data_IF_292199159931
#
_entry.id   IF_292199159931
#
_cell.length_a   1.000
_cell.length_b   1.000
_cell.length_c   1.000
_cell.angle_alpha   90.00
_cell.angle_beta   90.00
_cell.angle_gamma   90.00
#
_symmetry.space_group_name_H-M   'P 1'
#
loop_
_entity.id
_entity.type
_entity.pdbx_description
1 polymer ?
#
# COMPACT_ATOMS: atom_id res chain seq x y z
N UNK A 1 0.64 26.50 8.98
CA UNK A 1 2.01 26.95 8.16
C UNK A 1 1.70 25.70 6.92
N UNK A 2 2.16 26.43 5.85
CA UNK A 2 2.14 25.46 4.25
C UNK A 2 3.42 24.17 4.76
N UNK A 3 2.82 22.94 4.55
CA UNK A 3 4.11 21.71 4.62
C UNK A 3 3.16 21.31 3.13
N UNK A 4 4.76 20.65 2.57
CA UNK A 4 4.21 19.75 1.47
C UNK A 4 5.07 18.36 2.06
N UNK A 5 4.59 17.14 1.99
CA UNK A 5 5.10 16.00 2.28
C UNK A 5 4.59 15.13 0.60
N UNK A 6 5.86 14.78 0.25
CA UNK A 6 6.30 13.49 -0.42
C UNK A 6 5.94 12.00 -0.17
N UNK A 7 5.34 11.18 0.36
CA UNK A 7 5.58 9.86 0.41
C UNK A 7 6.88 9.44 -1.18
N UNK A 8 7.46 8.32 -0.62
CA UNK A 8 8.26 8.02 -1.72
C UNK A 8 8.90 6.76 -1.37
N UNK A 9 8.85 5.75 -2.52
CA UNK A 9 9.53 4.61 -1.83
C UNK A 9 10.74 4.33 -1.21
N UNK A 10 11.28 3.35 -0.81
CA UNK A 10 12.79 2.75 -0.73
C UNK A 10 13.96 3.55 -1.55
N UNK A 11 14.74 3.85 -1.42
CA UNK A 11 15.68 4.41 -1.52
C UNK A 11 16.48 3.26 -3.15
N UNK A 12 16.20 2.59 -2.66
CA UNK A 12 16.81 1.38 -3.39
C UNK A 12 16.21 0.94 -4.81
N UNK A 13 14.91 1.00 -4.89
CA UNK A 13 14.02 1.58 -5.84
C UNK A 13 14.27 2.63 -7.49
N UNK A 14 15.32 3.02 -6.90
CA UNK A 14 15.93 4.25 -7.49
C UNK A 14 17.08 4.15 -8.39
N UNK A 15 17.47 3.76 -9.78
CA UNK A 15 18.77 3.42 -10.60
C UNK A 15 19.57 4.34 -9.97
N UNK A 16 20.98 4.10 -9.86
CA UNK A 16 21.97 4.77 -9.23
C UNK A 16 22.60 5.32 -10.08
N UNK A 17 21.91 6.96 -10.05
CA UNK A 17 21.66 8.13 -10.89
C UNK A 17 22.08 9.36 -10.28
N UNK A 18 22.84 9.68 -10.34
CA UNK A 18 22.44 11.69 -9.73
C UNK A 18 21.42 12.48 -9.99
N UNK A 19 20.87 13.20 -8.84
CA UNK A 19 20.33 13.95 -8.85
C UNK A 19 20.57 15.26 -8.96
N UNK A 20 19.74 15.93 -9.96
CA UNK A 20 19.90 17.50 -10.34
C UNK A 20 20.96 18.24 -9.30
N UNK A 21 22.10 19.15 -9.57
CA UNK A 21 22.96 20.02 -8.96
C UNK A 21 21.68 20.59 -7.76
N UNK A 22 20.82 21.65 -8.06
CA UNK A 22 20.36 22.14 -7.19
C UNK A 22 19.19 21.83 -6.28
N UNK A 23 18.75 19.93 -6.46
CA UNK A 23 18.34 19.17 -5.91
C UNK A 23 19.36 18.98 -5.05
N UNK A 24 20.35 18.16 -5.32
CA UNK A 24 21.53 18.28 -4.28
C UNK A 24 21.79 18.60 -3.35
N UNK A 25 22.21 20.04 -3.93
CA UNK A 25 22.55 21.29 -2.76
C UNK A 25 21.50 21.48 -1.92
N UNK A 26 20.01 21.30 -2.50
CA UNK A 26 19.10 21.42 -1.36
C UNK A 26 18.92 20.19 -0.35
N UNK A 27 19.12 19.01 -0.58
CA UNK A 27 19.20 17.94 -0.13
C UNK A 27 20.40 18.01 0.98
N UNK A 28 21.77 18.35 0.60
CA UNK A 28 22.86 18.86 1.81
C UNK A 28 22.65 19.89 2.79
N UNK A 29 21.55 20.25 2.41
CA UNK A 29 21.19 21.66 3.43
C UNK A 29 20.01 20.95 4.57
N UNK A 30 19.51 20.05 4.14
CA UNK A 30 17.98 19.50 4.95
C UNK A 30 18.55 18.91 6.05
N UNK A 31 17.59 19.11 6.99
CA UNK A 31 17.28 17.80 8.27
C UNK A 31 17.49 17.09 7.98
N UNK A 32 18.00 15.51 8.23
CA UNK A 32 17.86 14.10 7.84
C UNK A 32 17.77 13.72 9.36
N UNK A 33 16.02 12.71 9.66
CA UNK A 33 16.17 12.19 10.24
C UNK A 33 15.87 10.54 9.69
N UNK A 34 16.24 9.55 10.67
CA UNK A 34 16.59 8.64 10.92
C UNK A 34 14.91 7.69 11.47
N UNK A 35 14.19 7.08 10.74
CA UNK A 35 12.59 6.44 11.40
C UNK A 35 12.41 5.54 11.34
N UNK A 36 11.32 4.24 11.69
CA UNK A 36 11.07 2.89 11.21
C UNK A 36 10.79 2.96 9.71
N UNK A 37 11.10 2.03 8.91
CA UNK A 37 11.13 1.54 7.82
C UNK A 37 10.07 0.90 7.36
N UNK A 38 9.85 0.87 6.05
CA UNK A 38 8.59 0.08 5.81
C UNK A 38 7.49 0.80 5.38
N UNK A 39 6.44 -0.07 4.70
CA UNK A 39 5.08 1.21 4.06
C UNK A 39 4.33 1.39 5.32
N UNK A 40 4.16 0.37 6.42
CA UNK A 40 2.78 0.26 7.11
C UNK A 40 3.29 1.80 8.20
N UNK A 41 4.82 1.81 8.12
CA UNK A 41 5.67 2.46 9.42
C UNK A 41 5.48 4.09 8.78
N UNK A 42 5.75 4.09 7.63
CA UNK A 42 5.91 5.37 6.73
C UNK A 42 4.30 6.13 6.98
N UNK A 43 3.05 5.32 6.88
CA UNK A 43 1.84 5.80 6.64
C UNK A 43 1.68 6.21 7.93
N UNK A 44 1.59 5.65 8.91
CA UNK A 44 1.68 5.69 10.30
C UNK A 44 2.06 7.32 11.04
N UNK A 45 3.20 7.47 10.12
CA UNK A 45 3.99 8.57 10.68
C UNK A 45 2.75 9.67 10.24
N UNK A 46 1.96 9.70 9.06
CA UNK A 46 1.36 10.50 8.98
C UNK A 46 -0.72 10.50 9.35
N UNK A 47 -1.00 9.10 9.60
CA UNK A 47 -2.55 8.98 9.98
C UNK A 47 -1.82 8.00 11.59
N UNK A 48 -2.63 8.75 12.54
CA UNK A 48 -2.93 8.03 13.55
C UNK A 48 -4.24 7.60 13.46
N UNK A 49 -4.55 6.27 13.54
CA UNK A 49 -5.73 4.83 13.22
C UNK A 49 -5.91 4.84 14.86
N UNK A 50 -6.65 4.89 15.04
CA UNK A 50 -7.30 4.10 16.26
C UNK A 50 -8.27 3.07 16.40
N UNK A 51 -7.27 1.94 16.03
CA UNK A 51 -7.90 0.42 16.11
C UNK A 51 -6.58 -0.73 16.42
N UNK A 52 -7.22 -1.65 17.09
CA UNK A 52 -6.39 -3.10 17.59
C UNK A 52 -5.46 -3.57 16.96
N UNK A 53 -5.80 -3.58 15.45
CA UNK A 53 -5.26 -3.86 13.96
C UNK A 53 -4.68 -3.02 13.21
N UNK A 54 -4.09 -3.12 12.08
CA UNK A 54 -4.64 -1.80 10.93
C UNK A 54 -5.62 -2.58 10.32
N UNK A 55 -6.13 -1.38 10.15
CA UNK A 55 -7.74 -2.14 9.08
C UNK A 55 -7.27 -2.00 7.52
N UNK A 56 -6.69 -2.76 7.10
CA UNK A 56 -6.63 -2.41 5.68
C UNK A 56 -7.75 -2.67 4.56
N UNK A 57 -8.86 -3.98 5.22
CA UNK A 57 -9.49 -4.35 4.50
C UNK A 57 -10.62 -3.55 4.86
N UNK A 58 -11.23 -3.05 6.10
CA UNK A 58 -12.30 -2.25 6.51
C UNK A 58 -12.10 -0.96 5.81
N UNK A 59 -11.23 0.01 5.78
CA UNK A 59 -10.33 1.10 5.51
C UNK A 59 -10.90 1.30 3.73
N UNK A 60 -9.96 0.28 3.23
CA UNK A 60 -10.61 0.15 1.43
C UNK A 60 -11.76 -0.24 0.94
N UNK A 61 -12.33 -0.96 1.95
CA UNK A 61 -14.19 -1.89 1.91
C UNK A 61 -15.12 -0.28 1.56
N UNK A 62 -14.86 0.78 3.10
CA UNK A 62 -15.46 1.64 3.22
C UNK A 62 -15.12 2.66 1.82
N UNK A 63 -13.78 2.68 0.79
CA UNK A 63 -13.86 3.77 0.10
C UNK A 63 -15.12 3.16 -1.44
N UNK A 64 -14.63 1.32 -1.54
CA UNK A 64 -15.16 0.75 -2.41
C UNK A 64 -16.76 0.82 -2.46
N UNK A 65 -17.34 0.15 -1.39
CA UNK A 65 -18.80 0.27 -1.04
C UNK A 65 -19.19 0.95 0.17
N UNK A 66 -18.60 1.94 0.93
CA UNK A 66 -19.43 2.06 1.70
C UNK A 66 -20.24 1.56 3.09
N UNK A 67 -19.94 0.62 3.27
CA UNK A 67 -20.55 -0.76 3.89
C UNK A 67 -20.01 -1.48 5.67
N UNK A 68 -18.68 -0.72 5.33
CA UNK A 68 -17.59 -1.45 5.95
C UNK A 68 -18.28 -1.83 7.94
N UNK A 69 -19.07 -0.55 8.16
CA UNK A 69 -20.12 -0.76 9.92
C UNK A 69 -19.95 -1.76 10.28
N UNK A 70 -20.34 -2.46 10.96
CA UNK A 70 -21.11 -3.23 12.18
C UNK A 70 -20.19 -4.64 11.50
N UNK A 71 -19.23 -4.86 10.92
CA UNK A 71 -18.53 -6.54 10.41
C UNK A 71 -16.97 -6.29 10.69
N UNK A 72 -15.99 -7.33 10.55
CA UNK A 72 -14.83 -7.64 10.32
C UNK A 72 -14.62 -7.84 9.11
N UNK A 73 -13.62 -7.23 8.76
CA UNK A 73 -13.06 -7.67 7.04
C UNK A 73 -11.63 -7.79 7.47
N UNK A 74 -11.63 -8.64 6.07
CA UNK A 74 -10.46 -9.30 5.49
C UNK A 74 -10.28 -9.38 3.72
N UNK A 75 -9.44 -8.83 3.11
CA UNK A 75 -8.54 -9.31 1.88
C UNK A 75 -8.59 -10.19 1.47
N UNK A 76 -9.32 -10.81 0.63
CA UNK A 76 -8.82 -12.04 -0.18
C UNK A 76 -8.28 -11.85 -1.37
N UNK A 77 -7.30 -11.09 -1.55
CA UNK A 77 -6.53 -10.62 -2.75
C UNK A 77 -6.35 -11.81 -3.72
N UNK A 78 -6.27 -11.58 -4.93
CA UNK A 78 -6.19 -12.75 -6.02
C UNK A 78 -4.54 -12.26 -6.07
N UNK A 79 -4.31 -13.81 -6.41
CA UNK A 79 -2.45 -13.88 -6.01
C UNK A 79 -2.39 -14.98 -7.51
N UNK A 80 -1.09 -14.73 -7.65
CA UNK A 80 -0.26 -15.95 -8.40
C UNK A 80 0.83 -17.01 -7.77
N UNK A 81 0.58 -17.95 -7.89
CA UNK A 81 1.81 -18.27 -6.41
C UNK A 81 2.66 -19.43 -7.86
N UNK A 82 3.85 -19.47 -7.59
CA UNK A 82 4.52 -20.75 -8.43
C UNK A 82 5.59 -21.71 -7.27
N UNK A 83 5.40 -23.01 -7.83
CA UNK A 83 6.15 -23.76 -7.09
C UNK A 83 7.74 -23.29 -7.29
N UNK A 84 8.65 -23.43 -6.12
CA UNK A 84 10.27 -23.20 -6.17
C UNK A 84 11.01 -24.21 -5.27
N UNK A 85 11.92 -24.22 -5.74
CA UNK A 85 13.03 -25.63 -5.19
C UNK A 85 12.82 -25.71 -3.60
N UNK A 86 12.21 -24.33 -2.65
CA UNK A 86 12.28 -24.63 -1.47
C UNK A 86 10.76 -24.60 -0.96
N UNK A 87 9.53 -24.37 -1.96
CA UNK A 87 8.76 -24.28 -1.67
C UNK A 87 7.59 -23.80 -2.51
N UNK A 88 6.75 -22.58 -2.22
CA UNK A 88 5.86 -21.43 -3.48
C UNK A 88 6.60 -20.27 -2.50
N UNK A 89 6.26 -19.71 -3.47
CA UNK A 89 6.44 -18.18 -4.35
C UNK A 89 5.41 -17.55 -4.41
N UNK A 90 4.93 -16.58 -3.80
CA UNK A 90 4.30 -15.20 -4.64
C UNK A 90 4.46 -14.78 -5.62
N UNK A 91 4.17 -14.26 -6.41
CA UNK A 91 4.78 -13.57 -8.19
C UNK A 91 3.98 -12.73 -8.08
N UNK A 92 3.16 -12.68 -7.82
CA UNK A 92 1.91 -11.16 -8.54
C UNK A 92 0.85 -11.80 -7.25
N UNK A 93 0.11 -10.49 -7.07
CA UNK A 93 -1.31 -10.33 -6.34
C UNK A 93 -2.12 -8.87 -6.56
N UNK A 94 -3.38 -8.99 -6.29
CA UNK A 94 -3.93 -7.82 -6.90
C UNK A 94 -4.02 -6.86 -7.66
N UNK A 95 -3.55 -5.43 -7.58
CA UNK A 95 -3.20 -4.83 -9.39
C UNK A 95 -2.50 -5.27 -10.16
N UNK A 96 -1.00 -5.87 -9.38
CA UNK A 96 -0.17 -6.66 -10.29
C UNK A 96 -0.38 -7.49 -10.99
N UNK A 97 -1.18 -8.36 -10.46
CA UNK A 97 -1.72 -8.99 -11.75
C UNK A 97 -2.82 -9.47 -12.55
N UNK A 98 -3.01 -7.48 -12.41
CA UNK A 98 -4.04 -7.40 -13.34
C UNK A 98 -5.48 -7.86 -13.69
N UNK A 99 -6.10 -8.63 -12.72
CA UNK A 99 -7.39 -9.23 -12.78
C UNK A 99 -8.15 -8.36 -13.38
N UNK A 100 -9.18 -8.57 -13.87
CA UNK A 100 -10.13 -7.91 -14.65
C UNK A 100 -11.31 -8.34 -14.18
N UNK A 101 -12.84 -7.72 -14.79
CA UNK A 101 -13.73 -8.19 -14.30
C UNK A 101 -14.75 -9.26 -15.01
N UNK A 102 -14.03 -10.00 -15.68
CA UNK A 102 -14.46 -11.16 -16.48
C UNK A 102 -13.73 -12.50 -15.80
N UNK A 103 -12.61 -12.09 -14.81
CA UNK A 103 -11.67 -13.09 -14.03
C UNK A 103 -12.93 -12.94 -12.59
N UNK A 104 -13.46 -12.06 -11.91
CA UNK A 104 -14.23 -12.00 -10.97
C UNK A 104 -15.87 -13.09 -11.24
N UNK A 105 -16.30 -12.26 -12.48
CA UNK A 105 -17.35 -13.04 -13.30
C UNK A 105 -17.20 -14.65 -12.86
N UNK A 106 -15.55 -15.36 -13.35
CA UNK A 106 -15.45 -16.34 -13.88
C UNK A 106 -15.22 -16.87 -12.43
N UNK A 107 -14.83 -16.69 -11.42
CA UNK A 107 -14.08 -17.36 -10.03
C UNK A 107 -14.70 -17.25 -9.22
N UNK A 108 -15.47 -15.94 -8.90
CA UNK A 108 -16.36 -16.01 -7.58
C UNK A 108 -17.36 -16.54 -7.44
N UNK A 109 -18.01 -17.13 -8.54
CA UNK A 109 -19.10 -17.97 -8.25
C UNK A 109 -18.48 -19.32 -7.57
N UNK A 110 -17.26 -20.05 -8.14
CA UNK A 110 -16.67 -21.44 -7.89
C UNK A 110 -16.48 -20.92 -6.11
N UNK A 111 -15.97 -19.91 -5.77
CA UNK A 111 -15.26 -19.81 -4.58
C UNK A 111 -16.18 -19.61 -3.08
N UNK A 112 -17.28 -19.11 -3.14
CA UNK A 112 -18.09 -18.16 -2.78
C UNK A 112 -19.03 -19.39 -1.75
N UNK A 113 -18.96 -20.80 -2.40
CA UNK A 113 -19.50 -22.13 -1.19
C UNK A 113 -18.45 -22.46 -0.76
N UNK A 114 -17.75 -21.98 -0.93
CA UNK A 114 -16.70 -22.55 0.15
C UNK A 114 -16.01 -21.57 1.56
N UNK A 115 -16.41 -19.97 1.12
CA UNK A 115 -16.74 -19.27 2.01
C UNK A 115 -17.67 -19.30 2.99
N UNK A 116 -19.03 -19.54 1.87
CA UNK A 116 -20.23 -19.22 2.78
C UNK A 116 -19.89 -20.59 4.00
N UNK A 117 -19.86 -22.05 3.17
CA UNK A 117 -19.60 -22.92 4.60
C UNK A 117 -18.77 -22.34 6.11
N UNK A 118 -17.95 -21.75 5.57
CA UNK A 118 -17.02 -21.35 6.51
C UNK A 118 -17.95 -19.86 7.21
N UNK A 119 -18.95 -19.98 6.92
CA UNK A 119 -19.70 -19.17 7.34
C UNK A 119 -19.60 -17.10 7.04
N UNK A 120 -18.79 -17.07 5.90
CA UNK A 120 -18.06 -15.79 5.39
C UNK A 120 -18.60 -15.33 4.42
N UNK A 121 -18.99 -14.21 3.82
CA UNK A 121 -19.57 -14.06 2.49
C UNK A 121 -18.27 -13.02 1.39
N UNK A 122 -17.77 -13.88 0.83
CA UNK A 122 -16.67 -13.57 -0.55
C UNK A 122 -17.40 -12.78 -1.31
N UNK A 123 -16.73 -11.22 -1.73
CA UNK A 123 -17.07 -10.12 -2.61
C UNK A 123 -16.24 -9.42 -2.84
N UNK A 124 -16.26 -8.84 -4.54
CA UNK A 124 -15.20 -8.41 -5.18
C UNK A 124 -15.44 -6.81 -6.02
N UNK A 125 -16.09 -5.81 -5.03
CA UNK A 125 -16.28 -4.81 -5.88
C UNK A 125 -15.23 -4.13 -7.05
N UNK A 126 -14.25 -4.59 -6.61
CA UNK A 126 -12.94 -4.21 -7.26
C UNK A 126 -12.13 -5.79 -7.91
N UNK A 127 -11.88 -5.90 -9.16
CA UNK A 127 -11.33 -6.89 -9.37
C UNK A 127 -10.10 -6.91 -9.08
N UNK A 128 -9.40 -6.28 -7.99
CA UNK A 128 -7.76 -6.50 -7.74
C UNK A 128 -8.03 -6.32 -6.17
N UNK A 129 -9.26 -6.58 -5.85
CA UNK A 129 -9.30 -6.45 -4.08
C UNK A 129 -10.51 -6.79 -3.74
N UNK A 130 -10.37 -8.21 -3.12
CA UNK A 130 -11.91 -9.04 -2.71
C UNK A 130 -11.70 -8.54 -1.10
N UNK A 131 -12.86 -8.86 -1.08
CA UNK A 131 -13.29 -8.80 0.35
C UNK A 131 -14.04 -10.10 0.92
N UNK A 132 -13.29 -10.60 2.07
CA UNK A 132 -14.45 -11.41 3.17
C UNK A 132 -15.18 -10.86 4.33
N UNK A 133 -16.15 -10.76 4.40
CA UNK A 133 -17.26 -10.49 5.16
C UNK A 133 -17.03 -11.60 6.44
N UNK A 134 -16.55 -10.94 7.58
CA UNK A 134 -16.74 -12.04 8.75
C UNK A 134 -17.65 -11.51 10.09
N UNK A 135 -18.16 -12.28 11.25
CA UNK A 135 -18.53 -11.75 12.04
C UNK A 135 -17.16 -10.70 13.30
N UNK A 136 -17.97 -10.22 13.42
CA UNK A 136 -17.46 -8.98 14.20
C UNK A 136 -16.57 -9.15 15.63
N UNK A 137 -16.96 -9.94 15.89
CA UNK A 137 -16.24 -10.89 17.28
C UNK A 137 -14.78 -11.84 16.73
N UNK A 138 -14.97 -11.99 15.47
CA UNK A 138 -13.90 -13.18 14.62
C UNK A 138 -12.55 -12.67 15.48
N UNK A 139 -12.07 -13.70 15.71
CA UNK A 139 -10.65 -13.44 16.25
C UNK A 139 -10.01 -13.58 15.13
N UNK A 140 -8.88 -13.06 14.30
CA UNK A 140 -8.14 -13.16 13.28
C UNK A 140 -7.24 -13.40 13.46
N UNK A 141 -6.17 -14.55 13.41
CA UNK A 141 -4.66 -14.36 13.18
C UNK A 141 -4.01 -13.42 12.68
N UNK A 142 -2.83 -13.17 12.83
CA UNK A 142 -1.82 -12.28 12.28
C UNK A 142 -1.50 -12.63 11.01
N UNK A 143 -1.69 -12.03 10.22
CA UNK A 143 -1.77 -12.11 8.22
C UNK A 143 -0.52 -10.92 8.34
N UNK A 144 0.71 -11.61 7.28
CA UNK A 144 1.28 -10.92 6.75
C UNK A 144 0.99 -9.83 5.32
N UNK A 145 1.54 -9.11 5.44
CA UNK A 145 0.60 -7.82 3.81
C UNK A 145 2.00 -8.77 2.73
N UNK A 146 1.04 -8.44 1.16
CA UNK A 146 1.50 -9.29 0.08
C UNK A 146 3.07 -8.29 -0.11
N UNK A 147 3.30 -6.88 0.41
CA UNK A 147 5.08 -6.84 0.67
C UNK A 147 5.55 -7.28 1.42
N UNK A 148 5.38 -7.67 2.74
CA UNK A 148 6.11 -8.72 3.22
C UNK A 148 6.38 -10.35 2.61
N UNK A 149 5.56 -10.60 2.65
CA UNK A 149 5.85 -12.13 1.44
C UNK A 149 6.09 -12.60 0.45
N UNK A 150 6.28 -11.04 -0.61
CA UNK A 150 6.60 -10.92 -2.25
C UNK A 150 8.27 -11.50 -1.90
N UNK A 151 8.61 -12.59 -2.87
CA UNK A 151 9.98 -13.22 -2.76
C UNK A 151 10.57 -13.86 -1.58
N UNK A 152 10.17 -13.85 -0.71
CA UNK A 152 10.14 -14.96 0.28
C UNK A 152 9.17 -16.18 0.34
N UNK A 153 10.04 -17.19 1.13
CA UNK A 153 9.05 -18.36 1.43
C UNK A 153 7.60 -18.09 1.84
N UNK A 154 6.64 -18.39 1.14
CA UNK A 154 5.36 -18.57 1.54
C UNK A 154 5.16 -19.33 3.04
N UNK A 155 5.64 -20.56 3.24
CA UNK A 155 5.61 -21.65 4.39
C UNK A 155 5.88 -20.58 5.29
N UNK A 156 6.58 -19.40 5.72
CA UNK A 156 7.02 -18.86 6.65
C UNK A 156 5.58 -17.58 7.16
N UNK A 157 4.89 -17.29 6.18
CA UNK A 157 4.21 -16.41 6.59
C UNK A 157 2.50 -17.16 6.32
N UNK A 158 2.55 -18.31 6.45
CA UNK A 158 1.22 -19.09 6.97
C UNK A 158 0.80 -18.84 8.31
N UNK A 159 -0.26 -18.21 9.03
CA UNK A 159 -0.69 -18.42 9.89
C UNK A 159 -0.67 -19.15 10.60
N UNK A 160 -0.16 -19.16 12.08
CA UNK A 160 0.39 -20.18 13.28
C UNK A 160 -1.10 -21.04 13.90
N UNK A 161 -0.86 -21.60 14.78
CA UNK A 161 -2.34 -22.37 15.71
C UNK A 161 -2.92 -22.62 15.48
N UNK A 162 -4.00 -22.62 16.59
CA UNK A 162 -5.20 -23.47 15.85
C UNK A 162 -6.69 -22.53 14.91
N UNK A 163 -6.56 -21.44 15.19
CA UNK A 163 -6.59 -20.04 14.27
C UNK A 163 -6.74 -20.14 13.04
N UNK A 164 -5.03 -20.20 12.41
CA UNK A 164 -4.38 -20.45 11.38
C UNK A 164 -4.77 -21.59 10.73
N UNK A 165 -4.69 -22.70 11.17
CA UNK A 165 -5.09 -24.53 10.60
C UNK A 165 -6.53 -24.26 9.72
N UNK A 166 -7.34 -23.27 10.56
CA UNK A 166 -8.28 -23.02 9.39
C UNK A 166 -8.39 -21.94 8.48
N UNK A 167 -7.09 -21.04 8.03
CA UNK A 167 -7.47 -20.46 7.31
C UNK A 167 -6.02 -21.21 6.31
N UNK A 168 -5.42 -21.65 6.68
CA UNK A 168 -4.55 -22.41 6.17
C UNK A 168 -5.76 -23.42 4.86
N UNK A 169 -6.19 -24.08 5.73
CA UNK A 169 -7.15 -25.25 4.98
C UNK A 169 -7.90 -24.66 3.86
N UNK A 170 -8.81 -23.39 4.29
CA UNK A 170 -9.41 -22.33 3.32
C UNK A 170 -8.92 -21.99 2.34
N UNK A 171 -7.34 -21.49 2.77
CA UNK A 171 -6.28 -21.06 1.70
C UNK A 171 -6.01 -22.49 0.95
N UNK A 172 -5.56 -23.27 0.74
CA UNK A 172 -5.77 -24.73 0.46
C UNK A 172 -6.76 -25.22 -0.74
N UNK A 173 -7.65 -24.94 -0.11
CA UNK A 173 -9.43 -25.16 -0.81
C UNK A 173 -9.16 -24.53 -1.83
N UNK A 174 -9.13 -23.17 -1.93
CA UNK A 174 -9.38 -22.17 -2.79
C UNK A 174 -8.49 -22.15 -3.37
N UNK A 175 -7.11 -22.70 -3.42
CA UNK A 175 -5.82 -22.88 -4.19
C UNK A 175 -6.70 -23.81 -5.37
N UNK A 176 -7.25 -25.21 -4.86
CA UNK A 176 -6.99 -26.29 -5.46
C UNK A 176 -8.80 -25.98 -6.46
N UNK A 177 -9.46 -25.03 -6.04
CA UNK A 177 -10.71 -24.87 -6.94
C UNK A 177 -9.96 -23.66 -7.97
N UNK A 178 -8.90 -23.09 -6.97
CA UNK A 178 -8.68 -22.04 -8.67
C UNK A 178 -7.39 -22.64 -9.40
N UNK A 179 -7.18 -23.57 -9.33
CA UNK A 179 -5.75 -24.28 -10.01
C UNK A 179 -6.43 -25.02 -11.21
N UNK A 180 -7.61 -25.92 -10.80
CA UNK A 180 -8.23 -26.68 -11.42
C UNK A 180 -9.41 -25.90 -12.47
N UNK A 181 -9.47 -24.43 -12.32
CA UNK A 181 -10.60 -24.24 -13.20
C UNK A 181 -10.02 -23.53 -14.09
N UNK A 182 -11.04 -23.83 -15.58
CA UNK A 182 -10.89 -23.64 -17.31
C UNK A 182 -10.61 -22.76 -17.32
N UNK A 183 -10.90 -21.01 -16.81
CA UNK A 183 -10.67 -19.95 -16.90
C UNK A 183 -9.43 -19.62 -16.87
N UNK A 184 -8.57 -20.28 -15.54
CA UNK A 184 -6.90 -19.88 -15.56
C UNK A 184 -6.19 -20.73 -16.85
N UNK A 185 -7.14 -21.77 -17.64
CA UNK A 185 -5.97 -22.54 -18.74
C UNK A 185 -6.24 -21.20 -19.97
N UNK A 186 -7.25 -20.48 -19.66
CA UNK A 186 -7.62 -19.56 -20.70
C UNK A 186 -6.46 -18.32 -20.51
N UNK A 187 -6.56 -17.68 -19.21
CA UNK A 187 -5.44 -16.89 -19.16
C UNK A 187 -4.22 -17.36 -19.14
N UNK A 188 -3.60 -18.54 -19.15
CA UNK A 188 -2.47 -19.09 -19.80
C UNK A 188 -2.24 -19.05 -20.89
N UNK A 189 -2.99 -19.37 -21.75
CA UNK A 189 -3.40 -19.27 -23.55
C UNK A 189 -3.36 -18.22 -23.74
N UNK A 190 -3.72 -17.08 -23.20
CA UNK A 190 -3.12 -15.63 -23.74
C UNK A 190 -2.28 -14.97 -23.01
N UNK A 191 -0.89 -15.82 -22.14
CA UNK A 191 -0.22 -15.00 -21.74
C UNK A 191 -0.06 -14.52 -20.71
N UNK A 192 -1.19 -14.70 -19.94
CA UNK A 192 -1.84 -14.12 -18.82
C UNK A 192 -1.51 -15.26 -17.45
N UNK A 193 -0.57 -14.36 -16.52
CA UNK A 193 -0.17 -15.33 -15.03
C UNK A 193 -1.68 -15.87 -14.23
N UNK A 194 -1.72 -16.98 -13.90
CA UNK A 194 -3.41 -17.90 -13.39
C UNK A 194 -3.53 -16.99 -12.22
N UNK A 195 -4.62 -17.11 -11.74
CA UNK A 195 -5.07 -16.83 -10.21
C UNK A 195 -5.35 -17.84 -9.76
N UNK A 196 -4.47 -18.27 -9.16
CA UNK A 196 -3.92 -19.41 -8.60
C UNK A 196 -4.69 -19.54 -7.07
N UNK A 197 -4.62 -18.74 -6.34
CA UNK A 197 -4.92 -18.72 -4.83
C UNK A 197 -5.12 -17.37 -4.57
N UNK A 198 -5.62 -17.11 -3.28
CA UNK A 198 -6.06 -15.97 -2.70
C UNK A 198 -5.10 -15.21 -1.56
N UNK A 199 -4.57 -13.92 -1.51
CA UNK A 199 -4.26 -13.66 -0.15
C UNK A 199 -4.79 -13.45 0.57
N UNK A 200 -4.79 -13.60 2.12
CA UNK A 200 -5.55 -13.45 3.08
C UNK A 200 -4.76 -12.31 3.91
N UNK A 201 -5.08 -11.27 4.11
CA UNK A 201 -4.10 -9.69 5.03
C UNK A 201 -5.02 -8.70 5.26
N UNK A 202 -4.39 -8.17 6.10
CA UNK A 202 -5.47 -6.37 6.23
C UNK A 202 -6.54 -6.60 7.09
N UNK A 203 -6.63 -7.37 8.18
CA UNK A 203 -7.59 -8.06 8.67
C UNK A 203 -8.35 -6.65 9.65
N UNK A 204 -9.52 -6.59 9.79
CA UNK A 204 -10.36 -5.56 10.89
C UNK A 204 -11.21 -5.40 11.01
N UNK A 205 -11.90 -4.47 12.35
CA UNK A 205 -13.21 -3.50 11.98
C UNK A 205 -12.48 -2.37 11.30
N UNK A 206 -13.70 -1.34 11.27
CA UNK A 206 -13.17 0.24 10.91
C UNK A 206 -13.18 0.95 12.14
N UNK A 207 -11.82 1.83 12.32
CA UNK A 207 -11.19 2.18 12.99
C UNK A 207 -12.38 3.72 13.92
N UNK A 208 -12.52 3.71 15.18
CA UNK A 208 -12.86 4.60 15.94
C UNK A 208 -13.09 5.94 15.49
N UNK A 209 -11.58 6.14 14.99
CA UNK A 209 -11.46 7.56 14.15
C UNK A 209 -10.01 7.27 13.68
N UNK A 210 -10.07 8.24 12.69
CA UNK A 210 -8.58 8.22 12.02
C UNK A 210 -8.33 10.26 11.58
N UNK A 211 -6.76 10.30 12.18
CA UNK A 211 -6.83 11.63 12.27
C UNK A 211 -5.10 11.72 11.11
N UNK A 212 -5.09 13.02 10.74
CA UNK A 212 -3.58 13.57 10.04
C UNK A 212 -3.36 14.78 10.23
N UNK A 213 -2.31 15.16 10.52
CA UNK A 213 -1.66 16.67 10.14
C UNK A 213 -2.33 17.45 8.63
N UNK A 214 -2.43 16.58 7.45
CA UNK A 214 -2.35 16.98 6.14
C UNK A 214 -3.93 17.55 6.10
N UNK A 215 -4.11 19.02 5.53
CA UNK A 215 -5.26 19.16 4.56
C UNK A 215 -5.91 18.45 3.62
N UNK A 216 -4.76 17.82 2.84
CA UNK A 216 -5.19 17.03 1.87
C UNK A 216 -4.46 15.85 1.46
N UNK A 217 -5.31 15.17 1.51
CA UNK A 217 -3.82 13.92 0.49
C UNK A 217 -4.04 13.88 -1.46
N UNK A 218 -2.97 13.55 -2.19
CA UNK A 218 -3.04 13.52 -3.66
C UNK A 218 -2.55 12.02 -3.40
N UNK A 219 -3.58 11.06 -4.04
CA UNK A 219 -2.65 10.07 -4.24
C UNK A 219 -4.23 8.64 -4.94
N UNK A 220 -3.42 7.93 -5.52
CA UNK A 220 -4.39 6.87 -6.27
C UNK A 220 -4.28 5.57 -5.30
N UNK A 221 -3.39 5.27 -4.55
CA UNK A 221 -3.64 3.92 -3.46
C UNK A 221 -4.57 4.21 -2.82
N UNK A 222 -5.90 2.36 -2.92
CA UNK A 222 -7.21 2.79 -2.32
C UNK A 222 -6.58 3.00 -1.00
N UNK A 223 -5.65 2.63 -0.28
CA UNK A 223 -5.44 2.59 0.98
C UNK A 223 -5.98 3.85 1.32
N UNK A 224 -4.47 4.84 1.09
CA UNK A 224 -4.30 6.44 1.27
C UNK A 224 -5.63 7.10 1.36
N UNK A 225 -6.09 6.73 0.62
CA UNK A 225 -7.79 6.81 -0.41
C UNK A 225 -9.00 6.50 0.76
N UNK A 226 -9.03 5.36 0.71
CA UNK A 226 -9.53 5.20 2.69
C UNK A 226 -9.14 5.84 3.67
N UNK A 227 -7.81 6.17 4.02
CA UNK A 227 -7.52 6.73 5.09
C UNK A 227 -7.56 8.89 5.48
N UNK A 228 -7.36 8.48 4.32
CA UNK A 228 -8.04 10.26 3.63
C UNK A 228 -9.24 10.71 4.16
N UNK A 229 -10.39 9.22 3.57
CA UNK A 229 -11.79 9.64 3.72
C UNK A 229 -12.31 9.49 5.03
N UNK A 230 -11.79 8.89 5.94
CA UNK A 230 -11.89 7.82 7.30
C UNK A 230 -11.47 8.92 8.20
N UNK A 231 -10.59 10.07 7.68
CA UNK A 231 -10.14 11.47 8.43
C UNK A 231 -10.83 12.40 8.14
N UNK A 232 -11.61 12.54 6.84
CA UNK A 232 -12.60 13.70 6.76
C UNK A 232 -11.70 14.54 5.86
N UNK A 233 -10.74 14.10 4.94
CA UNK A 233 -9.67 15.37 4.44
C UNK A 233 -10.03 14.63 2.65
N UNK A 234 -9.90 15.89 2.48
CA UNK A 234 -9.95 16.09 0.94
C UNK A 234 -8.96 14.90 0.04
N UNK A 235 -9.67 13.96 -0.73
CA UNK A 235 -8.50 13.67 -1.77
C UNK A 235 -8.75 13.99 -2.92
N UNK A 236 -7.33 14.37 -3.56
CA UNK A 236 -7.20 15.36 -4.70
C UNK A 236 -7.91 16.78 -5.17
N UNK A 237 -7.53 17.26 -3.85
CA UNK A 237 -7.77 18.79 -3.47
C UNK A 237 -7.58 19.82 -4.57
N UNK A 238 -7.66 20.84 -5.05
CA UNK A 238 -7.39 21.31 -5.57
C UNK A 238 -6.76 23.26 -4.79
N UNK A 239 -6.85 22.68 -4.04
CA UNK A 239 -5.58 23.72 -2.67
C UNK A 239 -3.98 23.38 -2.85
N UNK A 240 -3.51 24.20 -2.66
CA UNK A 240 -1.95 23.85 -3.33
C UNK A 240 -1.08 23.96 -2.02
N UNK A 241 -1.44 23.87 -1.04
CA UNK A 241 -1.01 24.20 0.33
C UNK A 241 -1.28 23.21 1.53
N UNK A 242 -0.29 22.64 2.12
CA UNK A 242 -0.46 21.47 2.87
C UNK A 242 -1.07 20.38 2.95
N UNK A 243 -0.53 19.45 2.08
CA UNK A 243 -0.74 18.15 1.27
C UNK A 243 0.58 17.21 1.38
N UNK A 244 -0.31 16.08 1.37
CA UNK A 244 0.19 14.38 1.63
C UNK A 244 0.12 14.42 0.01
N UNK A 245 0.97 14.08 -1.03
CA UNK A 245 1.42 13.60 -1.86
C UNK A 245 1.86 12.13 -2.03
N UNK A 246 1.18 11.49 -2.83
CA UNK A 246 2.11 9.78 -2.69
C UNK A 246 2.44 9.60 -4.17
N UNK A 247 3.95 9.75 -4.31
CA UNK A 247 4.97 9.19 -5.16
C UNK A 247 5.46 7.69 -4.80
N UNK A 248 5.00 7.17 -4.02
CA UNK A 248 5.65 5.29 -3.75
C UNK A 248 5.60 4.44 -4.81
N UNK A 249 5.03 4.82 -6.05
CA UNK A 249 5.30 4.36 -7.25
C UNK A 249 5.98 4.67 -8.44
N UNK A 250 6.95 5.92 -8.09
CA UNK A 250 8.01 6.52 -8.57
C UNK A 250 9.14 5.76 -8.91
N UNK A 251 9.33 5.58 -10.10
CA UNK A 251 11.35 4.96 -10.69
C UNK A 251 11.90 5.65 -10.86
N UNK A 252 11.97 6.71 -11.60
CA UNK A 252 12.73 7.68 -12.01
C UNK A 252 12.93 8.99 -10.86
N UNK A 253 14.51 8.36 -10.92
CA UNK A 253 15.21 10.01 -10.12
C UNK A 253 15.33 11.12 -11.01
N UNK A 254 15.26 11.33 -11.87
CA UNK A 254 15.03 12.21 -12.53
C UNK A 254 13.77 12.73 -12.56
N UNK A 255 12.67 12.42 -12.72
CA UNK A 255 11.18 13.05 -12.64
C UNK A 255 11.49 13.03 -11.15
N UNK A 256 11.39 12.33 -10.23
CA UNK A 256 11.62 12.78 -8.54
C UNK A 256 12.42 14.07 -8.50
N UNK A 257 13.60 14.29 -8.82
CA UNK A 257 14.07 15.79 -9.21
C UNK A 257 13.98 16.84 -9.32
N UNK A 258 12.98 16.55 -10.90
CA UNK A 258 13.20 17.48 -12.20
C UNK A 258 11.36 17.82 -11.60
N UNK A 259 10.30 16.77 -12.19
CA UNK A 259 8.81 17.12 -11.69
C UNK A 259 8.20 17.43 -10.10
N UNK A 260 8.95 16.37 -9.26
CA UNK A 260 8.28 16.67 -8.00
C UNK A 260 9.17 17.66 -7.37
N UNK A 261 10.56 17.76 -6.88
CA UNK A 261 10.71 18.35 -5.51
C UNK A 261 11.57 19.93 -6.29
N UNK A 262 12.26 19.61 -7.67
CA UNK A 262 12.24 21.35 -7.90
C UNK A 262 11.42 22.35 -7.85
N UNK A 263 9.95 22.22 -8.92
CA UNK A 263 8.74 22.72 -8.22
C UNK A 263 8.37 23.20 -6.86
N UNK A 264 8.82 22.55 -5.59
CA UNK A 264 8.54 22.62 -4.23
C UNK A 264 9.58 23.21 -3.93
N UNK A 265 11.10 23.45 -4.49
CA UNK A 265 12.05 24.28 -4.15
C UNK A 265 11.69 25.51 -4.57
N UNK A 266 10.82 25.50 -5.66
CA UNK A 266 10.53 27.11 -6.02
C UNK A 266 9.69 27.99 -4.94
N UNK A 267 9.02 27.12 -4.83
CA UNK A 267 7.52 27.18 -3.47
C UNK A 267 8.35 27.56 -2.52
N UNK A 268 9.19 26.94 -1.67
CA UNK A 268 9.71 27.78 -0.31
C UNK A 268 10.57 28.61 -0.82
N UNK A 269 11.26 28.65 -1.83
CA UNK A 269 12.52 30.45 -2.00
C UNK A 269 10.98 31.23 -2.41
N UNK A 270 10.24 31.28 -3.06
CA UNK A 270 8.77 32.53 -3.29
C UNK A 270 8.17 32.35 -1.70
N UNK A 271 8.52 31.40 -0.81
CA UNK A 271 8.26 31.98 0.30
C UNK A 271 6.21 31.32 0.41
N UNK A 272 5.83 30.61 -0.59
CA UNK A 272 4.47 29.96 -0.96
C UNK A 272 4.57 28.60 0.27
N UNK A 273 5.61 27.54 0.45
CA UNK A 273 6.09 26.88 1.25
C UNK A 273 6.85 27.02 2.44
N UNK A 274 6.68 26.95 3.51
CA UNK A 274 7.32 27.27 4.71
C UNK A 274 8.45 25.92 5.05
N UNK A 275 7.92 24.33 4.30
CA UNK A 275 8.46 22.92 4.66
C UNK A 275 7.88 22.10 3.64
N UNK A 276 9.16 21.76 3.29
CA UNK A 276 8.99 20.43 2.21
C UNK A 276 9.80 18.89 3.22
N UNK A 277 9.10 17.65 3.17
CA UNK A 277 9.40 16.31 3.63
C UNK A 277 9.31 15.78 2.14
N UNK A 278 10.82 15.02 2.39
CA UNK A 278 11.21 13.93 1.01
C UNK A 278 10.41 12.37 2.08
N UNK A 279 9.47 11.87 2.38
CA UNK A 279 9.40 10.76 3.32
C UNK A 279 9.87 9.13 2.64
N UNK A 280 10.71 8.57 3.18
CA UNK A 280 11.14 7.27 1.92
C UNK A 280 10.86 6.32 2.94
N UNK A 281 9.88 5.06 2.24
CA UNK A 281 10.12 3.85 2.94
C UNK A 281 10.64 3.44 3.62
N UNK A 282 12.39 3.79 3.25
CA UNK A 282 13.30 2.80 3.94
C UNK A 282 13.67 3.32 4.95
N UNK A 283 13.02 4.77 5.85
CA UNK A 283 12.74 5.11 7.02
C UNK A 283 13.88 6.19 6.77
N UNK A 284 14.37 7.09 6.23
CA UNK A 284 15.15 8.06 5.62
C UNK A 284 14.08 9.03 5.52
N UNK A 285 14.05 10.74 6.29
CA UNK A 285 13.16 11.60 5.93
C UNK A 285 14.07 12.86 5.35
N UNK A 286 14.32 13.29 4.94
CA UNK A 286 14.81 14.82 4.34
C UNK A 286 13.74 15.94 4.89
N UNK A 287 13.99 16.97 5.19
CA UNK A 287 13.21 18.22 5.83
C UNK A 287 14.02 19.23 5.38
N UNK A 288 13.24 19.95 4.59
CA UNK A 288 13.99 21.53 4.02
C UNK A 288 12.91 22.28 4.63
N UNK A 289 13.36 22.98 5.67
CA UNK A 289 12.82 24.38 5.82
C UNK A 289 13.33 25.45 5.27
N UNK A 290 12.55 26.83 4.81
CA UNK A 290 12.41 27.48 3.94
C UNK A 290 14.08 28.57 4.72
N UNK A 291 13.99 28.47 5.81
CA UNK A 291 15.76 28.98 5.99
C UNK A 291 16.75 28.35 5.72
N UNK A 292 16.84 27.17 5.47
CA UNK A 292 17.71 26.41 5.42
C UNK A 292 18.51 26.92 4.03
N UNK A 293 17.91 27.67 2.85
CA UNK A 293 18.37 28.28 1.82
C UNK A 293 19.91 28.83 1.83
N UNK A 294 20.26 29.81 3.26
CA UNK A 294 21.32 30.33 3.33
C UNK A 294 22.14 29.68 3.68
N UNK A 295 22.23 28.31 3.83
CA UNK A 295 23.28 27.34 4.26
C UNK A 295 24.23 26.97 3.24
N UNK A 296 25.05 27.75 2.70
CA UNK A 296 25.64 27.65 0.77
C UNK A 296 27.10 26.64 1.49
N UNK A 297 27.54 26.96 2.63
CA UNK A 297 28.57 26.00 3.29
C UNK A 297 28.41 24.41 2.87
N UNK A 298 27.28 23.85 2.89
CA UNK A 298 27.21 22.63 2.91
C UNK A 298 27.31 22.30 1.49
N UNK A 299 28.04 20.87 1.59
CA UNK A 299 27.88 20.04 0.44
C UNK A 299 26.65 19.73 0.11
N UNK A 300 26.78 19.41 -1.43
CA UNK A 300 25.66 18.76 -2.16
C UNK A 300 25.58 17.32 -1.64
N UNK A 301 24.24 16.68 -1.50
CA UNK A 301 24.05 15.48 -1.31
C UNK A 301 23.54 14.96 -2.45
N UNK A 302 23.95 13.67 -2.84
CA UNK A 302 23.04 12.57 -3.41
C UNK A 302 21.97 11.47 -2.94
N UNK A 303 20.95 11.02 -3.32
CA UNK A 303 19.96 10.23 -2.83
C UNK A 303 20.31 9.19 -1.98
N UNK A 304 21.90 8.69 -2.80
CA UNK A 304 22.19 7.65 -2.19
C UNK A 304 23.99 7.74 -1.73
N UNK A 305 23.98 9.03 -1.00
CA UNK A 305 25.14 9.20 -0.43
C UNK A 305 24.67 9.50 1.09
#
# INVERSE_FOLDING_TARGET
MATATLLLPARSRFAAAALPDDVARALGRATTVQVAPGERAQLTRHFTVAAPQWPVAALTRQRDVGDAAGASWLRADPACMVPDMHGARMMAYGETLRPTLADCLALLPVLQPLFADAGFVLDAPDPSRWYLRLPIDLALPDFDSPDEVLGDDLFSHLPEGEGGRRWRALMTEAQVLLHNHSWNQQRAAQGQQPINSLWFWGGGVMPVSVSTPHAQVRCRDALLQGLALAAGVAVDGEQAVDALVDLRQLRSLQQLGNDAIRPLLAALKRGELQRLVLDFEDGLQFQLDRGQRWQFWKKPRQLHD
#
